data_IF_081069450697
#
_entry.id   IF_081069450697
#
_cell.length_a   1.000
_cell.length_b   1.000
_cell.length_c   1.000
_cell.angle_alpha   90.00
_cell.angle_beta   90.00
_cell.angle_gamma   90.00
#
_symmetry.space_group_name_H-M   'P 1'
#
loop_
_entity.id
_entity.type
_entity.pdbx_description
1 polymer ?
#
# COMPACT_ATOMS: atom_id res chain seq x y z
N UNK A 1 -8.47 -6.68 -24.50
CA UNK A 1 -8.94 -7.69 -23.39
C UNK A 1 -9.85 -6.80 -22.56
N UNK A 2 -11.50 -6.40 -22.43
CA UNK A 2 -11.45 -5.53 -21.17
C UNK A 2 -11.22 -6.07 -19.62
N UNK A 3 -11.41 -5.20 -18.65
CA UNK A 3 -10.85 -5.31 -17.35
C UNK A 3 -11.32 -6.57 -16.57
N UNK A 4 -12.68 -6.79 -16.68
CA UNK A 4 -12.94 -8.09 -16.06
C UNK A 4 -12.57 -8.97 -16.73
N UNK A 5 -12.69 -9.24 -18.03
CA UNK A 5 -12.02 -10.98 -18.67
C UNK A 5 -10.21 -10.88 -18.35
N UNK A 6 -9.72 -9.65 -17.85
CA UNK A 6 -7.97 -9.34 -17.64
C UNK A 6 -8.24 -9.98 -16.56
N UNK A 7 -8.97 -9.59 -15.47
CA UNK A 7 -8.91 -10.32 -13.62
C UNK A 7 -9.45 -11.30 -13.84
N UNK A 8 -9.90 -12.31 -14.71
CA UNK A 8 -10.41 -13.40 -14.82
C UNK A 8 -9.25 -14.53 -15.32
N UNK A 9 -8.57 -13.80 -16.32
CA UNK A 9 -7.59 -14.55 -17.21
C UNK A 9 -6.23 -14.53 -15.95
N UNK A 10 -5.90 -13.32 -15.12
CA UNK A 10 -4.64 -13.49 -14.69
C UNK A 10 -5.18 -13.28 -13.17
N UNK A 11 -4.68 -14.54 -12.92
CA UNK A 11 -5.41 -15.02 -10.68
C UNK A 11 -4.44 -15.18 -10.13
N UNK A 12 -3.88 -14.96 -8.70
CA UNK A 12 -2.97 -15.73 -8.27
C UNK A 12 -3.55 -17.53 -8.17
N UNK A 13 -2.66 -18.24 -8.15
CA UNK A 13 -2.49 -19.63 -7.80
C UNK A 13 -3.01 -19.72 -6.50
N UNK A 14 -3.51 -21.17 -6.05
CA UNK A 14 -3.32 -21.37 -4.15
C UNK A 14 -2.05 -20.92 -3.86
N UNK A 15 -1.37 -21.71 -4.21
CA UNK A 15 0.02 -21.05 -3.25
C UNK A 15 0.37 -19.32 -3.25
N UNK A 16 0.27 -18.76 -4.92
CA UNK A 16 0.58 -17.65 -4.53
C UNK A 16 -0.24 -16.22 -3.20
N UNK A 17 -1.53 -16.69 -3.38
CA UNK A 17 -2.82 -16.40 -2.30
C UNK A 17 -1.97 -16.60 -0.96
N UNK A 18 -1.19 -17.86 -0.66
CA UNK A 18 -0.87 -17.93 0.12
C UNK A 18 0.24 -17.60 1.10
N UNK A 19 1.21 -17.48 -0.33
CA UNK A 19 2.62 -16.35 -0.21
C UNK A 19 1.81 -14.84 0.33
N UNK A 20 1.08 -14.31 -0.65
CA UNK A 20 0.53 -12.79 -0.71
C UNK A 20 0.16 -12.55 0.91
N UNK A 21 -0.85 -13.95 1.58
CA UNK A 21 -1.28 -13.31 3.09
C UNK A 21 -0.29 -13.51 4.02
N UNK A 22 0.53 -14.67 3.73
CA UNK A 22 1.30 -14.78 4.72
C UNK A 22 2.41 -13.59 5.20
N UNK A 23 2.72 -13.30 3.58
CA UNK A 23 4.05 -12.41 3.43
C UNK A 23 4.14 -11.14 4.78
N UNK A 24 3.41 -10.21 5.15
CA UNK A 24 3.64 -9.25 5.60
C UNK A 24 3.79 -10.34 7.43
N UNK A 25 3.16 -10.65 8.05
CA UNK A 25 3.28 -11.50 8.92
C UNK A 25 4.52 -12.29 9.57
N UNK A 26 4.77 -12.89 8.23
CA UNK A 26 6.54 -13.87 8.33
C UNK A 26 7.35 -12.84 8.59
N UNK A 27 6.99 -11.61 7.61
CA UNK A 27 8.48 -10.62 7.76
C UNK A 27 8.27 -9.66 8.95
N UNK A 28 7.09 -9.72 9.80
CA UNK A 28 6.85 -8.89 11.03
C UNK A 28 7.47 -9.90 12.42
N UNK A 29 6.81 -11.43 12.08
CA UNK A 29 7.73 -12.17 13.26
C UNK A 29 9.15 -12.24 12.49
N UNK A 30 9.60 -12.19 11.61
CA UNK A 30 11.64 -11.85 11.36
C UNK A 30 11.78 -10.89 12.05
N UNK A 31 11.07 -9.46 11.75
CA UNK A 31 11.45 -8.19 12.59
C UNK A 31 11.62 -8.53 13.94
N UNK A 32 10.62 -9.16 14.63
CA UNK A 32 10.36 -9.00 15.84
C UNK A 32 11.87 -9.83 16.63
N UNK A 33 11.75 -10.89 15.82
CA UNK A 33 13.07 -11.88 16.50
C UNK A 33 14.54 -11.55 16.40
N UNK A 34 14.78 -10.72 15.13
CA UNK A 34 15.87 -9.97 15.11
C UNK A 34 15.93 -8.76 15.90
N UNK A 35 14.89 -7.90 16.29
CA UNK A 35 14.89 -7.28 17.22
C UNK A 35 15.20 -7.70 18.76
N UNK A 36 14.39 -8.97 18.72
CA UNK A 36 14.47 -9.34 20.23
C UNK A 36 16.03 -9.62 20.73
N UNK A 37 16.55 -10.15 18.96
CA UNK A 37 18.01 -10.70 19.23
C UNK A 37 19.15 -9.29 19.59
N UNK A 38 18.75 -7.89 19.01
CA UNK A 38 19.49 -6.81 19.04
C UNK A 38 20.37 -6.71 17.80
N UNK A 39 19.30 -7.31 16.75
CA UNK A 39 20.55 -7.37 15.51
C UNK A 39 19.35 -5.76 14.86
N UNK A 40 19.89 -4.83 15.13
CA UNK A 40 18.98 -3.74 15.09
C UNK A 40 19.10 -3.43 13.36
N UNK A 41 20.60 -3.51 12.91
CA UNK A 41 20.80 -3.17 11.93
C UNK A 41 19.89 -3.98 10.76
N UNK A 42 19.68 -5.02 10.94
CA UNK A 42 18.62 -6.31 10.60
C UNK A 42 16.90 -5.86 10.43
N UNK A 43 16.75 -5.67 11.59
CA UNK A 43 15.64 -5.21 12.60
C UNK A 43 14.73 -4.29 11.45
N UNK A 44 15.38 -2.83 11.39
CA UNK A 44 14.64 -1.75 10.92
C UNK A 44 14.75 -2.19 9.29
N UNK A 45 15.53 -2.84 8.75
CA UNK A 45 15.10 -3.05 6.90
C UNK A 45 13.74 -3.71 7.46
N UNK A 46 13.96 -4.82 8.26
CA UNK A 46 12.84 -5.61 7.94
C UNK A 46 11.20 -5.00 8.21
N UNK A 47 11.34 -3.97 9.18
CA UNK A 47 10.21 -3.43 9.49
C UNK A 47 10.03 -2.35 8.03
N UNK A 48 10.21 -1.74 7.43
CA UNK A 48 10.62 -1.32 6.10
C UNK A 48 9.71 -2.51 5.17
N UNK A 49 10.54 -3.56 4.85
CA UNK A 49 10.13 -4.74 4.67
C UNK A 49 8.73 -4.82 5.22
N UNK A 50 8.15 -4.74 6.09
CA UNK A 50 6.92 -5.23 6.14
C UNK A 50 5.80 -4.10 6.06
N UNK A 51 6.43 -2.99 6.15
CA UNK A 51 5.50 -1.75 5.67
C UNK A 51 5.19 -2.18 4.18
N UNK A 52 6.10 -2.18 3.16
CA UNK A 52 6.10 -3.02 1.50
C UNK A 52 5.48 -3.35 1.55
N UNK A 53 5.51 -4.87 2.14
CA UNK A 53 4.95 -5.71 1.81
C UNK A 53 3.18 -5.64 2.40
N UNK A 54 2.75 -5.40 3.40
CA UNK A 54 1.94 -4.66 3.83
C UNK A 54 0.40 -4.09 3.34
N UNK A 55 1.53 -2.74 2.26
CA UNK A 55 1.37 -1.90 1.61
C UNK A 55 0.27 -2.74 0.15
N UNK A 56 1.38 -3.31 -0.22
CA UNK A 56 0.95 -4.52 -1.85
C UNK A 56 -0.58 -5.00 -0.95
N UNK A 57 -0.51 -5.92 0.45
CA UNK A 57 -1.52 -6.60 0.62
C UNK A 57 -2.75 -5.73 0.77
N UNK A 58 -2.84 -4.44 1.41
CA UNK A 58 -3.84 -3.70 1.75
C UNK A 58 -4.31 -3.16 0.74
N UNK A 59 -3.57 -2.91 -0.94
CA UNK A 59 -4.24 -2.51 -1.87
C UNK A 59 -4.59 -3.00 -2.51
N UNK A 60 -4.09 -4.44 -2.70
CA UNK A 60 -4.97 -5.74 -3.83
C UNK A 60 -5.97 -6.21 -2.97
N UNK A 61 -6.15 -5.98 -1.70
CA UNK A 61 -7.62 -5.70 -0.79
C UNK A 61 -8.71 -5.22 -1.26
N UNK A 62 -7.84 -3.87 -1.72
CA UNK A 62 -8.76 -2.44 -1.84
C UNK A 62 -9.49 -2.76 -2.78
N UNK A 63 -9.21 -3.27 -3.65
CA UNK A 63 -9.47 -4.14 -4.72
C UNK A 63 -10.21 -5.02 -4.79
N UNK A 64 -10.23 -5.78 -4.02
CA UNK A 64 -10.08 -7.31 -4.32
C UNK A 64 -9.80 -8.20 -4.94
N UNK A 65 -8.71 -7.98 -5.53
CA UNK A 65 -7.96 -8.68 -6.28
C UNK A 65 -7.33 -9.96 -5.84
N UNK A 66 -6.90 -10.25 -4.21
CA UNK A 66 -6.33 -11.39 -4.04
C UNK A 66 -6.89 -13.20 -4.18
N UNK A 67 -8.42 -12.91 -4.46
CA UNK A 67 -8.93 -13.83 -4.97
C UNK A 67 -9.81 -15.10 -3.69
N UNK A 68 -9.62 -13.70 -3.05
CA UNK A 68 -10.40 -14.09 -2.02
C UNK A 68 -12.41 -13.36 -1.19
N UNK A 69 -13.13 -14.36 -1.04
CA UNK A 69 -14.36 -13.59 -1.16
C UNK A 69 -14.31 -12.19 -0.34
N UNK A 70 -15.11 -11.24 -0.83
CA UNK A 70 -14.99 -9.83 -0.30
C UNK A 70 -14.89 -9.61 1.29
N UNK A 71 -15.73 -10.33 2.12
CA UNK A 71 -15.87 -10.17 3.65
C UNK A 71 -14.12 -10.86 4.13
N UNK A 72 -13.49 -11.69 3.37
CA UNK A 72 -12.25 -12.16 3.66
C UNK A 72 -11.36 -10.71 3.36
N UNK A 73 -11.52 -10.23 2.21
CA UNK A 73 -10.97 -8.57 1.65
C UNK A 73 -11.12 -7.67 2.59
N UNK A 74 -11.87 -7.30 3.25
CA UNK A 74 -12.31 -6.27 3.99
C UNK A 74 -12.05 -6.32 5.53
N UNK A 75 -11.56 -7.69 5.86
CA UNK A 75 -11.14 -8.18 7.17
C UNK A 75 -9.51 -7.86 6.86
N UNK A 76 -8.87 -8.08 6.04
CA UNK A 76 -8.00 -8.22 5.50
C UNK A 76 -7.35 -6.73 5.33
N UNK A 77 -7.87 -5.86 4.59
CA UNK A 77 -7.89 -4.68 4.34
C UNK A 77 -7.97 -3.73 5.93
N UNK A 78 -8.65 -3.73 6.91
CA UNK A 78 -8.25 -3.75 8.05
C UNK A 78 -7.18 -4.15 8.78
N UNK A 79 -7.12 -5.26 9.10
CA UNK A 79 -5.19 -5.85 9.11
C UNK A 79 -4.29 -5.11 8.84
N UNK A 80 -4.09 -5.12 7.35
CA UNK A 80 -3.40 -4.70 6.74
C UNK A 80 -3.09 -3.15 6.82
N UNK A 81 -4.13 -2.08 7.13
CA UNK A 81 -4.31 -0.43 7.64
C UNK A 81 -3.57 -1.00 9.41
N UNK A 82 -4.08 -1.72 10.37
CA UNK A 82 -3.45 -1.28 11.28
C UNK A 82 -2.07 -2.16 11.44
N UNK A 83 -1.27 -2.55 10.72
CA UNK A 83 0.00 -2.69 10.64
C UNK A 83 0.64 -1.36 10.33
N UNK A 84 -0.12 -1.18 9.11
CA UNK A 84 0.56 0.24 8.50
C UNK A 84 -0.03 1.86 9.47
N UNK A 85 -0.53 1.72 10.56
CA UNK A 85 -1.10 2.19 11.40
C UNK A 85 -2.24 3.47 10.90
N UNK A 86 -2.72 3.13 9.82
CA UNK A 86 -4.07 3.67 9.53
C UNK A 86 -4.84 2.99 9.43
N UNK A 87 -5.80 3.82 8.94
CA UNK A 87 -7.39 3.19 8.05
C UNK A 87 -7.25 2.48 6.75
N UNK A 88 -7.50 1.77 6.54
CA UNK A 88 -7.53 0.60 5.38
C UNK A 88 -8.76 0.90 5.19
N UNK A 89 -9.66 1.20 5.10
CA UNK A 89 -11.07 1.53 4.85
C UNK A 89 -11.39 3.03 4.26
N UNK A 90 -10.24 3.76 5.13
CA UNK A 90 -10.45 5.23 4.50
C UNK A 90 -9.44 5.23 3.52
N UNK A 91 -8.57 4.76 3.50
CA UNK A 91 -7.73 4.83 1.78
C UNK A 91 -8.37 4.04 0.83
N UNK A 92 -9.12 3.01 1.14
CA UNK A 92 -10.01 2.37 -0.37
C UNK A 92 -11.03 3.36 -0.25
N UNK A 93 -11.77 4.62 -0.06
CA UNK A 93 -12.28 5.07 -0.43
C UNK A 93 -11.77 5.90 -1.31
N UNK A 94 -10.60 6.83 -0.79
CA UNK A 94 -9.57 7.70 -1.59
C UNK A 94 -9.21 7.14 -2.72
N UNK A 95 -8.73 5.93 -2.57
CA UNK A 95 -7.76 4.86 -3.65
C UNK A 95 -8.86 4.51 -4.70
N UNK A 96 -10.31 3.98 -4.82
CA UNK A 96 -11.28 3.74 -5.35
C UNK A 96 -11.57 5.20 -6.20
N UNK A 97 -11.54 6.21 -5.38
CA UNK A 97 -11.85 7.78 -6.00
C UNK A 97 -10.65 7.97 -7.23
N UNK A 98 -8.80 7.70 -6.53
CA UNK A 98 -8.30 7.83 -7.67
C UNK A 98 -8.73 7.15 -8.72
N UNK A 99 -8.94 5.62 -8.81
CA UNK A 99 -8.92 5.07 -10.33
C UNK A 99 -10.52 5.47 -10.85
N UNK A 100 -11.20 6.35 -10.29
CA UNK A 100 -12.36 6.59 -11.02
C UNK A 100 -12.11 8.19 -11.54
N UNK A 101 -11.55 8.72 -11.36
CA UNK A 101 -10.90 10.52 -10.98
C UNK A 101 -9.61 10.86 -11.50
N UNK A 102 -8.83 9.70 -11.94
CA UNK A 102 -7.39 9.79 -11.62
C UNK A 102 -6.97 11.64 -12.51
N UNK A 103 -5.89 12.37 -11.78
CA UNK A 103 -5.19 13.14 -11.66
C UNK A 103 -6.74 14.74 -12.05
N UNK A 104 -7.77 14.36 -11.57
CA UNK A 104 -8.68 15.54 -11.63
C UNK A 104 -8.59 15.65 -10.75
N UNK A 105 -9.31 17.10 -10.56
CA UNK A 105 -9.48 17.80 -8.92
C UNK A 105 -10.87 17.27 -7.92
N UNK A 106 -11.11 16.32 -8.77
CA UNK A 106 -11.66 15.06 -7.19
C UNK A 106 -10.93 14.33 -6.96
N UNK A 107 -9.64 14.21 -7.15
CA UNK A 107 -8.54 12.81 -7.01
C UNK A 107 -7.66 13.41 -5.94
N UNK A 108 -8.38 13.12 -4.81
CA UNK A 108 -7.45 14.00 -3.49
C UNK A 108 -6.01 12.96 -3.22
N UNK A 109 -6.21 11.71 -3.46
CA UNK A 109 -4.96 10.65 -3.51
C UNK A 109 -3.64 11.07 -4.51
N UNK A 110 -4.23 11.22 -5.85
CA UNK A 110 -3.41 11.43 -6.85
C UNK A 110 -2.73 13.04 -6.66
N UNK A 111 -3.35 13.94 -6.12
CA UNK A 111 -2.98 15.43 -6.09
C UNK A 111 -1.79 15.90 -5.37
N UNK A 112 -0.59 14.96 -5.07
CA UNK A 112 0.77 15.06 -4.89
C UNK A 112 1.31 14.98 -6.20
N UNK A 113 0.77 14.31 -6.98
CA UNK A 113 1.25 14.13 -8.79
C UNK A 113 1.48 15.14 -9.41
N UNK A 114 0.39 16.27 -8.75
CA UNK A 114 0.31 17.49 -9.74
C UNK A 114 0.90 18.91 -9.30
N UNK A 115 2.16 18.47 -7.81
CA UNK A 115 2.54 19.04 -6.92
C UNK A 115 4.09 19.58 -7.87
N UNK A 116 4.72 20.17 -7.35
CA UNK A 116 5.96 20.61 -7.16
C UNK A 116 6.88 19.51 -6.58
N UNK A 117 7.92 19.37 -6.64
CA UNK A 117 8.62 18.44 -5.85
C UNK A 117 8.79 18.64 -4.01
N UNK A 118 9.63 20.12 -4.37
CA UNK A 118 9.38 20.95 -3.10
C UNK A 118 8.18 20.56 -2.06
N UNK A 119 6.93 20.72 -2.81
CA UNK A 119 5.34 21.20 -1.84
C UNK A 119 5.42 19.35 -1.92
N UNK A 120 5.23 18.33 -2.61
CA UNK A 120 5.44 17.24 -1.86
C UNK A 120 6.19 16.74 -0.58
N UNK A 121 7.75 17.25 -0.27
CA UNK A 121 8.64 17.27 0.83
C UNK A 121 7.70 17.61 1.83
N UNK A 122 7.22 19.12 1.63
CA UNK A 122 6.47 19.73 2.64
C UNK A 122 5.54 19.85 2.97
N UNK A 123 4.51 19.59 2.18
CA UNK A 123 2.86 19.08 2.21
C UNK A 123 2.39 17.56 2.56
N UNK A 124 3.50 16.62 1.85
CA UNK A 124 3.59 15.05 1.75
C UNK A 124 3.24 14.42 3.66
N UNK A 125 3.86 14.71 4.19
CA UNK A 125 3.71 14.35 5.31
C UNK A 125 2.45 14.26 6.09
N UNK A 126 1.41 15.22 5.45
CA UNK A 126 0.06 15.54 6.36
C UNK A 126 -0.54 15.65 5.03
N UNK A 127 -0.15 15.10 4.26
CA UNK A 127 -1.90 14.55 3.36
C UNK A 127 -2.88 13.19 3.60
N UNK A 128 -2.07 12.39 4.48
CA UNK A 128 -2.92 11.47 4.64
C UNK A 128 -4.08 12.02 6.11
N UNK A 129 -3.75 13.30 7.12
CA UNK A 129 -4.84 14.12 7.37
C UNK A 129 -5.98 14.69 6.18
N UNK A 130 -5.43 14.94 5.15
CA UNK A 130 -6.44 15.71 4.04
C UNK A 130 -7.02 14.10 3.61
N UNK A 131 -6.69 12.75 3.50
CA UNK A 131 -7.33 11.96 2.89
C UNK A 131 -8.52 10.99 3.75
N UNK A 132 -8.27 11.36 5.63
CA UNK A 132 -9.12 11.52 6.48
C UNK A 132 -10.45 12.43 5.82
N UNK A 133 -9.92 13.39 6.29
CA UNK A 133 -10.93 14.42 5.76
C UNK A 133 -12.09 14.24 4.18
N UNK A 134 -10.93 13.73 3.37
CA UNK A 134 -11.58 13.74 1.80
C UNK A 134 -12.95 11.95 1.90
N UNK A 135 -12.00 11.40 3.03
CA UNK A 135 -12.72 9.72 2.94
C UNK A 135 -14.02 9.34 3.59
N UNK A 136 -13.80 10.78 4.75
CA UNK A 136 -15.35 10.40 5.07
C UNK A 136 -16.68 11.34 4.47
N UNK A 137 -16.40 12.60 4.28
CA UNK A 137 -16.83 13.40 3.31
C UNK A 137 -17.34 12.73 2.05
N UNK A 138 -16.65 11.98 1.69
CA UNK A 138 -17.20 11.17 0.05
C UNK A 138 -18.08 9.61 0.35
N UNK A 139 -17.30 9.16 1.49
CA UNK A 139 -17.71 7.81 1.82
C UNK A 139 -18.88 8.16 3.33
N UNK A 140 -19.58 8.62 3.95
CA UNK A 140 -20.00 9.33 5.71
C UNK A 140 -20.85 7.55 5.81
N UNK A 141 -20.93 6.71 4.89
CA UNK A 141 -21.85 5.48 5.54
C UNK A 141 -20.51 4.77 5.96
N UNK A 142 -19.06 4.83 5.12
CA UNK A 142 -18.06 3.67 6.12
C UNK A 142 -17.52 4.48 7.59
N UNK A 143 -18.23 5.62 7.97
CA UNK A 143 -17.89 6.32 9.47
C UNK A 143 -17.30 5.47 10.23
N UNK A 144 -18.21 4.60 10.73
CA UNK A 144 -18.04 3.86 11.69
C UNK A 144 -16.83 2.96 12.09
N UNK A 145 -16.41 1.68 10.56
CA UNK A 145 -15.64 1.28 10.46
C UNK A 145 -14.42 1.91 10.63
N UNK A 146 -14.32 2.79 9.77
CA UNK A 146 -13.23 4.53 9.91
C UNK A 146 -12.83 4.27 11.09
N UNK A 147 -13.62 5.13 12.02
CA UNK A 147 -13.01 5.07 13.32
C UNK A 147 -13.20 3.96 14.13
N UNK A 148 -13.45 3.06 13.95
CA UNK A 148 -13.07 1.72 14.50
C UNK A 148 -11.68 1.16 14.64
N UNK A 149 -10.72 1.50 13.02
CA UNK A 149 -9.67 1.38 12.88
C UNK A 149 -8.80 2.30 13.42
N UNK A 150 -9.42 3.82 13.87
CA UNK A 150 -8.59 4.65 14.23
C UNK A 150 -8.32 4.62 15.58
N UNK A 151 -9.68 4.25 16.09
CA UNK A 151 -9.38 3.62 17.55
C UNK A 151 -8.67 2.89 18.06
N UNK A 152 -8.37 1.43 16.80
CA UNK A 152 -7.29 0.46 16.93
C UNK A 152 -6.19 0.79 16.88
N UNK A 153 -5.72 1.37 16.13
CA UNK A 153 -4.79 2.23 15.80
C UNK A 153 -3.86 2.70 16.89
N UNK A 154 -4.47 3.54 17.26
CA UNK A 154 -4.57 4.37 18.60
C UNK A 154 -3.99 3.75 20.02
N UNK A 155 -4.97 2.67 20.37
CA UNK A 155 -4.87 1.79 21.13
C UNK A 155 -3.36 0.94 20.95
N UNK A 156 -3.19 0.26 20.03
CA UNK A 156 -2.07 -0.54 19.60
C UNK A 156 -0.42 0.95 19.58
N UNK A 157 -0.77 2.06 19.58
CA UNK A 157 0.26 2.97 19.90
C UNK A 157 0.47 3.30 21.20
N UNK A 158 -0.72 3.28 22.46
CA UNK A 158 -0.72 3.63 23.63
C UNK A 158 -0.25 1.85 24.26
N UNK A 159 -0.45 1.22 23.21
CA UNK A 159 0.19 -0.22 23.81
C UNK A 159 1.92 -0.66 23.56
N UNK A 160 2.01 0.41 22.24
CA UNK A 160 3.57 -0.09 22.47
C UNK A 160 4.51 1.13 23.17
N UNK A 161 3.85 2.03 23.63
CA UNK A 161 4.45 3.07 25.00
C UNK A 161 4.38 2.58 26.42
N UNK A 162 3.35 1.52 26.35
CA UNK A 162 3.24 1.07 27.97
C UNK A 162 3.98 -0.11 27.97
N UNK A 163 4.49 -1.02 26.98
CA UNK A 163 4.94 -1.33 27.08
C UNK A 163 6.77 -1.82 26.95
N UNK A 164 6.88 -0.30 26.59
CA UNK A 164 8.24 0.56 26.49
C UNK A 164 8.45 0.84 28.03
N UNK A 165 7.71 1.33 28.46
CA UNK A 165 7.81 2.26 30.31
C UNK A 165 7.37 0.68 30.79
N UNK A 166 6.95 -0.31 30.53
CA UNK A 166 6.94 -1.80 31.34
C UNK A 166 8.01 -2.32 31.55
N UNK A 167 8.88 -2.29 30.45
CA UNK A 167 10.21 -4.01 30.17
C UNK A 167 11.22 -2.95 29.34
N UNK A 168 11.24 -1.50 28.94
CA UNK A 168 12.64 -0.52 28.29
C UNK A 168 12.51 -1.56 26.90
N UNK A 169 11.78 -2.17 26.07
CA UNK A 169 11.51 -2.33 25.16
C UNK A 169 11.42 -1.58 24.12
N UNK A 170 12.13 -1.70 23.05
CA UNK A 170 11.96 -0.40 21.87
C UNK A 170 11.27 -1.19 20.70
N UNK A 171 10.87 -2.63 20.43
CA UNK A 171 10.74 -3.35 19.69
C UNK A 171 9.36 -2.53 18.55
N UNK A 172 8.59 -1.71 19.71
CA UNK A 172 7.02 -1.96 19.21
C UNK A 172 7.47 -0.06 18.66
N UNK A 173 7.95 0.64 19.48
CA UNK A 173 8.13 2.12 19.43
C UNK A 173 9.15 2.57 17.39
N UNK A 174 10.24 1.43 17.57
CA UNK A 174 10.93 1.27 16.54
C UNK A 174 10.09 0.85 15.08
N UNK A 175 9.28 -0.42 15.23
CA UNK A 175 8.24 -0.60 14.35
C UNK A 175 7.47 0.88 14.28
N UNK A 176 6.64 1.52 15.05
CA UNK A 176 6.10 2.82 14.82
C UNK A 176 7.06 3.88 13.57
N UNK A 177 7.77 3.83 14.80
CA UNK A 177 9.03 5.39 13.85
C UNK A 177 9.13 4.86 12.84
N UNK A 178 8.90 3.83 12.25
CA UNK A 178 9.54 3.04 10.46
C UNK A 178 8.19 3.05 9.53
N UNK A 179 7.09 3.00 10.67
CA UNK A 179 5.84 3.31 9.78
C UNK A 179 5.49 4.53 9.38
N UNK A 180 5.52 5.32 10.85
CA UNK A 180 5.20 6.75 10.52
C UNK A 180 6.07 7.46 9.16
N UNK A 181 7.35 7.07 9.15
CA UNK A 181 8.29 7.68 8.00
C UNK A 181 8.00 7.04 6.73
N UNK A 182 7.18 5.72 6.59
CA UNK A 182 6.96 5.27 5.49
C UNK A 182 5.84 5.66 5.24
N UNK A 183 4.62 6.14 6.20
CA UNK A 183 3.56 6.84 6.18
C UNK A 183 3.87 8.60 5.68
N UNK A 184 4.89 9.15 5.80
CA UNK A 184 4.89 10.92 5.88
C UNK A 184 5.62 10.75 4.47
N UNK A 185 6.25 9.45 3.88
CA UNK A 185 6.54 9.66 2.12
C UNK A 185 5.83 8.85 1.58
N UNK A 186 4.76 8.30 1.72
CA UNK A 186 3.98 7.96 1.16
C UNK A 186 3.22 8.41 -0.20
N UNK A 187 3.17 9.92 0.18
CA UNK A 187 3.08 10.67 -1.23
C UNK A 187 4.24 11.15 -2.40
N UNK A 188 5.00 10.66 -1.90
CA UNK A 188 6.53 10.68 -2.38
C UNK A 188 6.47 9.34 -3.73
N UNK A 189 6.50 8.67 -2.94
CA UNK A 189 7.01 6.88 -3.65
C UNK A 189 5.61 5.87 -4.11
N UNK A 190 4.38 6.55 -3.80
CA UNK A 190 3.36 6.29 -4.38
C UNK A 190 2.01 6.89 -5.29
N UNK A 191 2.88 8.03 -4.73
CA UNK A 191 1.94 9.16 -5.93
C UNK A 191 2.38 10.04 -6.85
N UNK A 192 3.57 10.55 -6.58
CA UNK A 192 4.29 11.44 -7.23
C UNK A 192 4.98 10.60 -8.50
N UNK A 193 6.22 10.01 -7.85
CA UNK A 193 7.60 9.33 -8.38
C UNK A 193 6.46 8.38 -9.61
N UNK A 194 5.37 7.63 -9.29
CA UNK A 194 4.90 6.07 -10.19
C UNK A 194 4.24 7.57 -11.36
N UNK A 195 3.54 8.72 -11.12
CA UNK A 195 3.09 9.55 -12.12
C UNK A 195 3.94 10.28 -12.73
N UNK A 196 5.71 10.30 -12.47
CA UNK A 196 7.04 10.95 -13.10
C UNK A 196 7.76 9.93 -13.81
N UNK A 197 7.66 8.44 -13.19
CA UNK A 197 8.04 7.82 -14.00
C UNK A 197 7.87 7.36 -15.56
N UNK A 198 8.22 8.13 -16.44
CA UNK A 198 7.78 7.62 -17.54
C UNK A 198 7.80 5.52 -17.96
N UNK A 199 6.78 5.10 -18.72
CA UNK A 199 7.13 3.70 -19.06
C UNK A 199 8.26 3.35 -20.08
N UNK A 200 8.52 4.17 -20.45
CA UNK A 200 9.48 3.89 -21.43
C UNK A 200 10.67 3.75 -20.80
N UNK A 201 11.06 4.06 -19.66
CA UNK A 201 13.02 4.13 -19.25
C UNK A 201 12.97 2.91 -19.18
N UNK A 202 14.43 2.50 -19.48
CA UNK A 202 15.06 1.31 -19.11
C UNK A 202 14.99 1.05 -17.54
N UNK A 203 15.34 2.14 -16.73
CA UNK A 203 15.45 1.78 -15.90
C UNK A 203 14.18 1.20 -14.88
N UNK A 204 12.95 1.96 -15.30
CA UNK A 204 11.45 0.97 -14.77
C UNK A 204 11.84 -0.53 -14.92
N UNK A 205 11.80 -0.72 -16.11
CA UNK A 205 11.80 -1.74 -16.92
C UNK A 205 13.34 -3.07 -16.08
N UNK A 206 14.36 -2.57 -16.01
CA UNK A 206 15.24 -3.07 -14.64
C UNK A 206 14.82 -3.24 -13.63
N UNK A 207 14.44 -1.99 -12.68
CA UNK A 207 13.66 -1.96 -11.65
C UNK A 207 12.31 -3.03 -11.33
N UNK A 208 11.68 -3.18 -12.37
CA UNK A 208 10.82 -4.43 -12.37
C UNK A 208 11.33 -5.61 -12.87
N UNK A 209 12.74 -6.14 -12.85
CA UNK A 209 13.18 -7.43 -13.27
C UNK A 209 13.56 -7.75 -11.31
N UNK A 210 14.35 -6.42 -11.32
CA UNK A 210 14.76 -6.64 -9.78
C UNK A 210 13.90 -6.75 -8.87
N UNK A 211 12.39 -5.90 -9.09
CA UNK A 211 11.65 -6.21 -7.78
C UNK A 211 10.64 -7.48 -7.70
N UNK A 212 10.77 -8.45 -8.74
CA UNK A 212 10.51 -9.75 -8.69
C UNK A 212 10.90 -10.97 -7.84
N UNK A 213 12.54 -9.94 -7.33
CA UNK A 213 13.39 -10.63 -6.20
C UNK A 213 12.94 -10.53 -4.87
N UNK A 214 12.20 -9.55 -4.56
CA UNK A 214 12.15 -9.19 -3.07
C UNK A 214 11.04 -8.24 -2.94
N UNK A 215 9.78 -8.10 -3.66
CA UNK A 215 8.42 -7.30 -3.36
C UNK A 215 7.64 -7.02 -5.23
N UNK A 216 6.29 -7.30 -4.48
CA UNK A 216 5.30 -6.92 -5.38
C UNK A 216 5.47 -5.42 -5.18
N UNK A 217 5.83 -4.45 -4.06
CA UNK A 217 5.59 -2.65 -4.07
C UNK A 217 6.46 -2.04 -5.38
N UNK A 218 7.28 -2.61 -6.00
CA UNK A 218 8.38 -2.07 -6.97
C UNK A 218 7.24 -2.65 -8.42
N UNK A 219 6.99 -3.72 -8.48
CA UNK A 219 5.68 -3.33 -9.70
C UNK A 219 4.99 -2.59 -9.27
N UNK A 220 4.31 -2.66 -8.14
CA UNK A 220 2.88 -1.48 -8.44
C UNK A 220 3.32 -0.14 -8.63
N UNK A 221 4.56 0.27 -8.81
CA UNK A 221 5.01 1.85 -9.00
C UNK A 221 5.43 1.26 -10.47
N UNK A 222 6.22 0.42 -10.90
CA UNK A 222 6.93 0.27 -12.24
C UNK A 222 5.41 -0.06 -13.34
N UNK A 223 4.24 -0.78 -12.61
CA UNK A 223 3.46 -1.20 -13.70
C UNK A 223 1.95 -0.25 -12.85
N UNK A 224 1.94 0.76 -12.55
CA UNK A 224 1.38 1.87 -11.78
C UNK A 224 0.34 2.12 -13.48
N UNK A 225 0.29 2.36 -14.41
CA UNK A 225 -0.60 2.56 -15.40
C UNK A 225 -1.27 1.63 -15.53
N UNK A 226 -0.49 -0.05 -15.78
CA UNK A 226 -1.15 -1.05 -16.16
C UNK A 226 -2.10 -1.45 -14.81
N UNK A 227 -1.68 -1.31 -13.50
CA UNK A 227 -2.78 -1.21 -12.63
C UNK A 227 -4.03 -0.11 -12.60
N UNK A 228 -3.81 0.83 -12.90
CA UNK A 228 -5.07 2.06 -13.03
C UNK A 228 -6.07 0.62 -14.45
N UNK A 229 -5.50 0.21 -15.30
CA UNK A 229 -6.55 -0.51 -16.66
C UNK A 229 -7.19 -1.40 -16.00
N UNK A 230 -6.02 -1.94 -15.06
CA UNK A 230 -6.19 -3.07 -14.58
C UNK A 230 -6.43 -3.64 -13.23
N UNK A 231 -7.30 -2.48 -12.37
CA UNK A 231 -7.03 -2.52 -11.03
C UNK A 231 -7.49 -3.74 -10.33
N UNK A 232 -7.96 -5.11 -10.60
CA UNK A 232 -8.31 -5.89 -10.34
C UNK A 232 -7.69 -7.50 -10.41
N UNK A 233 -6.29 -6.91 -10.98
CA UNK A 233 -5.13 -8.28 -11.26
C UNK A 233 -4.61 -7.75 -10.03
N UNK A 234 -3.91 -8.68 -9.77
CA UNK A 234 -3.17 -8.81 -8.41
C UNK A 234 -1.99 -7.86 -8.48
N UNK A 235 -0.99 -7.13 -7.34
CA UNK A 235 -0.08 -6.88 -7.91
C UNK A 235 1.00 -7.82 -8.23
N UNK A 236 1.23 -8.46 -7.73
CA UNK A 236 2.37 -9.75 -7.83
C UNK A 236 1.94 -9.90 -9.39
N UNK A 237 1.10 -9.99 -9.94
CA UNK A 237 1.26 -10.83 -11.77
C UNK A 237 1.16 -8.92 -12.31
N UNK A 238 1.08 -8.06 -12.09
CA UNK A 238 1.08 -6.66 -12.80
C UNK A 238 2.37 -6.64 -13.80
N UNK A 239 3.37 -7.68 -13.81
CA UNK A 239 4.23 -7.82 -14.71
C UNK A 239 3.86 -8.43 -16.01
N UNK A 240 3.48 -9.75 -15.46
CA UNK A 240 2.64 -10.59 -16.48
C UNK A 240 1.49 -9.75 -17.54
N UNK A 241 0.78 -9.29 -17.05
CA UNK A 241 0.03 -8.56 -17.66
C UNK A 241 0.47 -7.48 -18.08
N UNK A 242 1.32 -6.58 -17.89
CA UNK A 242 2.13 -5.91 -18.85
C UNK A 242 2.81 -6.12 -20.38
N UNK A 243 2.89 -7.78 -20.09
CA UNK A 243 3.13 -8.56 -21.09
C UNK A 243 2.74 -9.48 -22.00
N UNK A 244 1.11 -9.70 -21.49
CA UNK A 244 -0.14 -10.95 -21.89
C UNK A 244 -0.88 -9.47 -22.82
N UNK A 245 -1.36 -8.69 -21.70
CA UNK A 245 -2.53 -7.99 -21.95
C UNK A 245 -1.92 -6.54 -23.14
N UNK A 246 -2.84 -6.16 -23.52
CA UNK A 246 -3.10 -5.12 -24.38
C UNK A 246 -2.52 -3.72 -23.94
N UNK A 247 -1.79 -2.76 -23.95
CA UNK A 247 -1.23 -1.74 -23.25
C UNK A 247 -2.31 -0.92 -23.33
N UNK A 248 -2.59 0.13 -21.93
CA UNK A 248 -3.29 1.23 -21.98
C UNK A 248 -3.54 2.19 -22.99
N UNK A 249 -4.49 2.99 -22.88
CA UNK A 249 -4.44 3.56 -24.02
C UNK A 249 -3.65 5.21 -23.97
N UNK A 250 -2.83 5.80 -24.87
CA UNK A 250 -1.70 6.44 -24.69
C UNK A 250 -2.31 7.78 -23.25
N UNK A 251 -3.43 7.99 -23.06
CA UNK A 251 -3.54 9.67 -22.21
C UNK A 251 -4.89 9.23 -21.05
N UNK A 252 -4.79 8.69 -20.33
CA UNK A 252 -6.05 8.35 -19.51
C UNK A 252 -5.06 8.53 -17.78
N UNK A 253 -3.80 8.57 -18.13
CA UNK A 253 -3.49 9.37 -17.04
C UNK A 253 -2.49 11.01 -16.94
#
# INVERSE_FOLDING_TARGET
MNPTAASAHLRLTPRQRIVELARPWALLAFYIGAAAAGWWWLAVPLAVAVCLATFVQMHDAMHNALGFSKPANARLLTLSGLLLLKSGHALQVTHLRHHARCLTPDDPEGAPATWSFGRVLWQGPYHILMLRRESLRMAPHTRRIQLLETSLTLVLLAAFVALYLATGSLIGLVYWAVAFVMSATLPIWAAYVPHHLAEEHPAARAASAVAQIWTPVVSSFAFHHVHHHYPRVPTALLPRAAAELPPPPPHNH
#
